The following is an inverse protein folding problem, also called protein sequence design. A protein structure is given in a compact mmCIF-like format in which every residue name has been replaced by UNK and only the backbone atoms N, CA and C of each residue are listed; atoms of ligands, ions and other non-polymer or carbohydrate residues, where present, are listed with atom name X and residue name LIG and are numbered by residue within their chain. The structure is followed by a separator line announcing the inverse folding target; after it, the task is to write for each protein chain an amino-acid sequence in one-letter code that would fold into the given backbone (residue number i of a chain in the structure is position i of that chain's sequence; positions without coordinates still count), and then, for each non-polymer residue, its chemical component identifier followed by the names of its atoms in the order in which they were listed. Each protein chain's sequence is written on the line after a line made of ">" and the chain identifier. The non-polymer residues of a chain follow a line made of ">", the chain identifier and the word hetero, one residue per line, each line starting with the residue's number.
data_IF_552401649551
#
_entry.id   IF_552401649551
#
_cell.length_a   1.000
_cell.length_b   1.000
_cell.length_c   1.000
_cell.angle_alpha   90.00
_cell.angle_beta   90.00
_cell.angle_gamma   90.00
#
_symmetry.space_group_name_H-M   'P 1'
#
loop_
_entity.id
_entity.type
_entity.pdbx_description
1 polymer ?
#
# COMPACT_ATOMS: atom_id res chain seq x y z
N UNK A 1 12.22 -14.83 1.15
CA UNK A 1 12.56 -13.60 2.03
C UNK A 1 11.50 -12.72 2.41
N UNK A 2 10.79 -13.02 3.55
CA UNK A 2 9.66 -12.07 4.10
C UNK A 2 9.96 -11.10 4.56
N UNK A 3 9.87 -10.12 4.18
CA UNK A 3 10.57 -8.83 4.79
C UNK A 3 9.89 -8.58 6.02
N UNK A 4 8.63 -8.78 6.28
CA UNK A 4 8.05 -8.44 7.32
C UNK A 4 8.15 -9.67 8.17
N UNK A 5 8.57 -10.84 8.07
CA UNK A 5 8.92 -11.93 8.86
C UNK A 5 8.97 -11.60 10.25
N UNK A 6 8.92 -11.58 11.41
CA UNK A 6 9.19 -10.96 12.80
C UNK A 6 8.32 -9.67 13.27
N UNK A 7 7.63 -8.86 12.18
CA UNK A 7 7.05 -7.47 12.91
C UNK A 7 5.45 -7.83 12.92
N UNK A 8 4.56 -8.35 13.81
CA UNK A 8 3.21 -8.93 13.79
C UNK A 8 2.70 -7.12 13.20
N UNK A 9 2.97 -6.11 13.44
CA UNK A 9 2.13 -4.73 13.02
C UNK A 9 3.78 -4.04 12.09
N UNK A 10 4.19 -4.21 11.26
CA UNK A 10 4.55 -3.51 10.41
C UNK A 10 4.06 -3.52 9.10
N UNK A 11 4.15 -2.92 8.46
CA UNK A 11 3.42 -2.54 7.30
C UNK A 11 3.81 -2.88 6.11
N UNK A 12 4.88 -3.34 6.21
CA UNK A 12 5.61 -4.33 4.51
C UNK A 12 5.00 -5.74 4.84
N UNK A 13 4.37 -6.39 6.13
CA UNK A 13 3.32 -7.08 6.32
C UNK A 13 1.88 -7.20 5.48
N UNK A 14 1.62 -5.90 6.02
CA UNK A 14 0.25 -6.21 5.08
C UNK A 14 -0.03 -5.92 3.67
N UNK A 15 1.44 -5.16 3.18
CA UNK A 15 1.42 -5.25 1.68
C UNK A 15 1.89 -6.47 1.22
N UNK A 16 2.84 -7.45 1.75
CA UNK A 16 3.05 -8.58 1.76
C UNK A 16 1.12 -9.93 1.35
N UNK A 17 1.15 -9.30 2.32
CA UNK A 17 -0.34 -10.19 2.68
C UNK A 17 -1.22 -9.56 1.40
N UNK A 18 -1.78 -8.25 1.30
CA UNK A 18 -2.47 -7.88 0.09
C UNK A 18 -1.87 -8.35 -1.42
N UNK A 19 -0.42 -8.23 -1.50
CA UNK A 19 -0.03 -9.18 -2.84
C UNK A 19 -0.27 -10.01 -3.19
N UNK A 20 -0.18 -11.48 -1.99
CA UNK A 20 -0.33 -12.65 -2.08
C UNK A 20 -1.84 -12.94 -2.39
N UNK A 21 -2.59 -12.37 -1.67
CA UNK A 21 -4.28 -12.39 -1.81
C UNK A 21 -4.60 -11.40 -3.13
N UNK A 22 -4.61 -10.69 -3.78
CA UNK A 22 -4.41 -10.19 -5.14
C UNK A 22 -4.13 -10.86 -6.31
N UNK A 23 -2.56 -12.05 -5.61
CA UNK A 23 -2.40 -12.90 -6.96
C UNK A 23 -3.13 -14.02 -6.79
N UNK A 24 -3.91 -14.66 -6.37
CA UNK A 24 -4.92 -15.62 -5.53
C UNK A 24 -6.11 -15.56 -6.16
N UNK A 25 -6.47 -14.30 -6.29
CA UNK A 25 -7.45 -13.72 -6.50
C UNK A 25 -7.88 -13.52 -8.43
N UNK A 26 -6.82 -13.34 -8.77
CA UNK A 26 -6.72 -13.14 -9.81
C UNK A 26 -7.10 -14.18 -11.06
N UNK A 27 -7.40 -15.62 -10.70
CA UNK A 27 -8.35 -16.29 -11.77
C UNK A 27 -9.60 -16.09 -11.19
N UNK A 28 -9.84 -15.71 -10.06
CA UNK A 28 -11.31 -15.25 -9.90
C UNK A 28 -11.96 -14.36 -10.91
N UNK A 29 -11.03 -13.00 -10.67
CA UNK A 29 -11.50 -11.80 -11.31
C UNK A 29 -11.40 -12.58 -12.74
N UNK A 30 -10.65 -13.02 -13.61
CA UNK A 30 -10.84 -13.78 -14.68
C UNK A 30 -11.71 -14.17 -15.35
N UNK A 31 -12.29 -15.07 -14.14
CA UNK A 31 -13.80 -15.25 -14.34
C UNK A 31 -15.18 -14.64 -14.67
N UNK A 32 -14.85 -13.67 -14.01
CA UNK A 32 -16.04 -12.64 -13.75
C UNK A 32 -16.04 -11.53 -14.78
N UNK A 33 -14.52 -11.44 -15.72
CA UNK A 33 -14.59 -10.75 -16.61
C UNK A 33 -15.28 -11.53 -17.91
N UNK A 34 -14.80 -12.99 -17.83
CA UNK A 34 -15.40 -13.44 -18.83
C UNK A 34 -16.93 -13.89 -18.98
N UNK A 35 -17.50 -13.83 -17.47
CA UNK A 35 -18.77 -13.59 -17.61
C UNK A 35 -19.63 -12.16 -17.88
N UNK A 36 -18.82 -11.25 -17.53
CA UNK A 36 -18.91 -10.13 -17.95
C UNK A 36 -19.87 -9.33 -16.98
N UNK A 37 -19.75 -10.04 -15.90
CA UNK A 37 -20.09 -9.42 -14.03
C UNK A 37 -19.21 -8.46 -13.29
N UNK A 38 -19.77 -7.40 -13.35
CA UNK A 38 -18.81 -6.15 -12.26
C UNK A 38 -19.16 -6.86 -10.86
N UNK A 39 -20.28 -6.98 -10.24
CA UNK A 39 -20.69 -7.05 -9.04
C UNK A 39 -20.09 -8.55 -8.51
N UNK A 40 -19.09 -9.00 -7.52
CA UNK A 40 -19.19 -10.11 -7.47
C UNK A 40 -19.95 -10.79 -6.45
N UNK A 41 -21.00 -10.15 -6.13
CA UNK A 41 -22.27 -10.51 -5.22
C UNK A 41 -23.50 -10.88 -6.43
N UNK A 42 -23.63 -10.45 -7.03
CA UNK A 42 -24.17 -10.57 -8.48
C UNK A 42 -23.70 -12.23 -9.33
N UNK A 43 -22.37 -12.05 -9.07
CA UNK A 43 -21.75 -13.38 -9.86
C UNK A 43 -22.03 -14.58 -9.15
N UNK A 44 -22.05 -14.28 -7.48
CA UNK A 44 -22.14 -15.47 -6.53
C UNK A 44 -23.70 -16.32 -6.54
N UNK A 45 -24.64 -15.13 -7.17
CA UNK A 45 -25.89 -15.04 -6.91
C UNK A 45 -26.10 -16.19 -8.18
N UNK A 46 -25.79 -15.45 -8.99
CA UNK A 46 -25.61 -16.51 -10.39
C UNK A 46 -25.31 -17.70 -10.63
N UNK A 47 -24.32 -18.04 -9.53
CA UNK A 47 -23.20 -19.03 -9.44
C UNK A 47 -22.31 -18.74 -10.12
N UNK A 48 -21.81 -17.75 -10.77
CA UNK A 48 -20.32 -17.71 -11.44
C UNK A 48 -19.40 -17.97 -10.68
N UNK A 49 -19.57 -17.83 -9.69
CA UNK A 49 -18.56 -17.97 -8.39
C UNK A 49 -18.49 -18.63 -7.17
N UNK A 50 -18.26 -19.07 -6.56
CA UNK A 50 -18.56 -20.19 -5.15
C UNK A 50 -18.27 -18.84 -3.79
N UNK A 51 -19.21 -19.32 -2.97
CA UNK A 51 -18.95 -18.47 -1.78
C UNK A 51 -17.78 -18.33 -1.28
N UNK A 52 -16.75 -19.78 -1.53
CA UNK A 52 -15.08 -19.31 -1.03
C UNK A 52 -14.72 -18.15 -1.70
N UNK A 53 -15.08 -18.74 -3.15
CA UNK A 53 -14.14 -17.54 -3.94
C UNK A 53 -14.86 -15.65 -3.67
N UNK A 54 -16.06 -15.74 -3.46
CA UNK A 54 -16.14 -14.43 -2.89
C UNK A 54 -15.71 -13.94 -1.85
N UNK A 55 -15.45 -14.94 -1.18
CA UNK A 55 -15.21 -14.44 0.28
C UNK A 55 -13.72 -14.15 0.11
N UNK A 56 -13.09 -14.77 -0.83
CA UNK A 56 -11.43 -14.57 -1.34
C UNK A 56 -11.54 -13.40 -1.96
N UNK A 57 -12.52 -12.56 -2.70
CA UNK A 57 -12.09 -11.23 -3.19
C UNK A 57 -12.38 -10.18 -2.62
N UNK A 58 -13.48 -10.83 -0.94
CA UNK A 58 -13.26 -10.02 -0.22
C UNK A 58 -12.21 -9.32 0.98
N UNK A 59 -11.17 -10.67 1.08
CA UNK A 59 -10.27 -10.57 1.78
C UNK A 59 -9.09 -9.94 1.28
N UNK A 60 -9.09 -10.33 -0.17
CA UNK A 60 -8.32 -9.44 -1.15
C UNK A 60 -8.64 -7.80 -1.12
N UNK A 61 -9.52 -7.31 -0.94
CA UNK A 61 -10.32 -5.80 -1.34
C UNK A 61 -9.56 -5.67 -0.14
N UNK A 62 -10.34 -5.97 0.93
CA UNK A 62 -9.31 -5.55 2.92
C UNK A 62 -8.55 -5.13 2.61
N UNK A 63 -7.18 -6.20 2.35
CA UNK A 63 -6.04 -6.03 2.55
C UNK A 63 -5.18 -5.06 1.70
N UNK A 64 -5.96 -4.95 0.58
CA UNK A 64 -5.80 -3.76 -0.56
C UNK A 64 -6.00 -2.22 -0.03
N UNK A 65 -7.49 -2.40 0.74
CA UNK A 65 -7.59 -1.20 1.18
C UNK A 65 -6.81 -1.07 2.63
N UNK A 66 -6.43 -1.62 3.28
CA UNK A 66 -5.72 -1.23 4.65
C UNK A 66 -4.36 -0.90 3.87
N UNK A 67 -3.52 -1.27 2.65
CA UNK A 67 -2.48 -0.90 2.54
C UNK A 67 -2.67 0.50 1.94
N UNK A 68 -3.56 0.68 1.04
CA UNK A 68 -4.37 2.22 0.51
C UNK A 68 -4.46 3.29 1.72
N UNK A 69 -4.39 3.14 2.38
CA UNK A 69 -4.87 3.74 3.77
C UNK A 69 -3.70 5.06 3.89
N UNK A 70 -4.34 6.52 4.09
CA UNK A 70 -3.53 6.99 3.41
C UNK A 70 -2.32 7.27 4.70
N UNK A 71 -2.34 7.37 5.73
CA UNK A 71 -1.47 7.20 6.95
C UNK A 71 -0.63 5.64 7.49
N UNK A 72 -0.98 4.94 6.40
CA UNK A 72 -0.43 3.60 6.62
C UNK A 72 0.70 3.30 6.49
N UNK A 73 1.68 3.90 6.26
CA UNK A 73 3.12 4.16 6.10
C UNK A 73 3.91 5.57 6.08
N UNK A 74 4.17 5.86 7.51
CA UNK A 74 4.86 7.28 8.17
C UNK A 74 6.59 6.98 6.88
N UNK A 75 6.79 8.03 6.41
CA UNK A 75 8.49 7.95 5.90
C UNK A 75 8.93 7.46 6.94
N UNK A 76 9.36 7.96 7.99
CA UNK A 76 10.15 7.47 9.34
C UNK A 76 10.15 5.78 9.18
N UNK A 77 9.03 5.18 9.09
CA UNK A 77 8.87 3.51 9.41
C UNK A 77 9.42 3.05 8.54
N UNK A 78 9.50 3.23 7.11
CA UNK A 78 9.46 2.40 5.60
C UNK A 78 11.28 2.71 5.84
N UNK A 79 11.51 3.68 5.75
CA UNK A 79 12.96 3.97 5.91
C UNK A 79 13.92 4.41 6.54
N UNK A 80 15.15 4.05 6.69
CA UNK A 80 16.36 4.49 7.35
C UNK A 80 16.55 5.72 7.36
N UNK A 81 16.32 6.05 6.16
CA UNK A 81 16.98 8.00 5.74
C UNK A 81 15.87 9.31 5.63
N UNK A 82 14.91 8.15 6.15
CA UNK A 82 13.59 9.32 6.25
C UNK A 82 13.99 11.05 7.25
N UNK A 83 14.46 11.07 8.03
CA UNK A 83 15.21 12.26 8.84
C UNK A 83 16.04 13.07 7.68
N UNK A 84 16.70 12.85 6.44
CA UNK A 84 17.66 13.51 5.76
C UNK A 84 16.47 14.70 5.41
N UNK A 85 15.23 14.78 5.34
CA UNK A 85 14.18 15.20 4.64
C UNK A 85 13.55 16.76 5.55
N UNK A 86 13.63 16.09 6.80
CA UNK A 86 13.52 16.95 8.05
C UNK A 86 14.20 18.53 7.87
N UNK A 87 15.38 18.23 7.01
CA UNK A 87 16.28 19.19 7.49
C UNK A 87 15.59 20.26 7.09
N UNK A 88 15.69 21.66 7.59
CA UNK A 88 14.90 23.06 7.27
C UNK A 88 16.17 23.44 6.05
N UNK A 89 15.27 23.70 4.94
CA UNK A 89 15.70 24.35 4.01
C UNK A 89 16.74 25.65 4.40
N UNK A 90 18.11 25.73 4.35
CA UNK A 90 18.44 26.08 4.79
C UNK A 90 18.38 27.89 5.07
N UNK A 91 18.80 28.12 5.72
CA UNK A 91 18.84 29.97 6.56
C UNK A 91 19.95 30.19 5.47
N UNK A 92 20.12 30.44 4.45
CA UNK A 92 20.79 31.08 3.38
C UNK A 92 20.84 32.48 3.99
N UNK A 93 21.73 32.66 4.71
CA UNK A 93 21.97 34.50 5.82
C UNK A 93 23.08 34.75 4.46
N UNK A 94 21.71 35.92 4.16
CA UNK A 94 23.02 36.82 3.62
C UNK A 94 23.46 37.65 4.87
N UNK A 95 24.52 37.74 4.97
CA UNK A 95 24.93 39.33 5.89
C UNK A 95 26.41 38.86 6.30
N UNK A 96 27.59 38.75 5.24
CA UNK A 96 28.63 38.99 5.42
C UNK A 96 29.53 40.39 4.36
N UNK A 97 28.69 41.59 4.41
CA UNK A 97 29.37 42.45 3.75
C UNK A 97 29.77 43.16 5.22
N UNK A 98 31.53 43.23 5.41
CA UNK A 98 32.62 43.46 6.36
C UNK A 98 33.59 44.61 5.28
N UNK A 99 33.39 45.48 5.17
CA UNK A 99 34.16 46.47 5.41
C UNK A 99 35.18 46.62 4.44
N UNK A 100 34.73 48.06 3.24
CA UNK A 100 35.75 48.45 2.61
C UNK A 100 36.22 49.83 3.54
N UNK A 101 37.29 49.67 4.27
CA UNK A 101 38.03 51.19 4.58
C UNK A 101 39.69 50.62 3.96
N UNK A 102 39.68 51.66 3.04
CA UNK A 102 40.48 52.30 2.52
C UNK A 102 40.31 54.01 2.74
#
# INVERSE_FOLDING_TARGET
>A
LYLGEGHAQHPIKDLELAFELVTEAAPIEKKLRAANVRDPEEAREAGVISNAEFIRLAEAKEAVDKVIAVDAFPMAEVSPIASQHDRPAGNGGKDEQREAAE
#
